data_IF_786365036914
#
_entry.id   IF_786365036914
#
_cell.length_a   1.000
_cell.length_b   1.000
_cell.length_c   1.000
_cell.angle_alpha   90.00
_cell.angle_beta   90.00
_cell.angle_gamma   90.00
#
_symmetry.space_group_name_H-M   'P 1'
#
loop_
_entity.id
_entity.type
_entity.pdbx_description
1 polymer ?
#
# COMPACT_ATOMS: atom_id res chain seq x y z
N UNK A 1 -25.13 10.39 13.85
CA UNK A 1 -25.10 10.89 12.75
C UNK A 1 -23.55 11.48 12.30
N UNK A 2 -23.13 10.38 11.77
CA UNK A 2 -21.63 10.44 11.60
C UNK A 2 -21.71 11.51 10.04
N UNK A 3 -20.97 12.74 10.47
CA UNK A 3 -20.64 13.75 9.60
C UNK A 3 -19.51 13.19 9.06
N UNK A 4 -19.31 13.03 7.19
CA UNK A 4 -18.78 12.61 6.81
C UNK A 4 -17.57 13.71 6.21
N UNK A 5 -16.14 13.24 6.70
CA UNK A 5 -15.12 14.56 6.50
C UNK A 5 -15.55 14.97 5.81
N UNK A 6 -15.05 16.55 5.66
CA UNK A 6 -15.07 17.33 4.83
C UNK A 6 -13.79 17.42 3.24
N UNK A 7 -14.26 17.73 2.54
CA UNK A 7 -13.07 18.05 1.20
C UNK A 7 -11.82 17.93 1.28
N UNK A 8 -11.75 19.21 2.72
CA UNK A 8 -10.12 19.23 3.38
C UNK A 8 -9.69 18.32 4.22
N UNK A 9 -10.59 17.69 4.57
CA UNK A 9 -9.73 16.84 5.29
C UNK A 9 -9.56 15.36 5.10
N UNK A 10 -10.25 15.34 3.65
CA UNK A 10 -10.56 14.46 2.97
C UNK A 10 -8.57 14.90 2.30
N UNK A 11 -8.64 15.78 1.44
CA UNK A 11 -6.94 16.06 0.93
C UNK A 11 -5.94 15.99 1.88
N UNK A 12 -6.35 16.80 3.13
CA UNK A 12 -5.20 16.45 4.62
C UNK A 12 -4.85 14.74 4.69
N UNK A 13 -5.49 14.11 4.50
CA UNK A 13 -5.67 12.65 5.14
C UNK A 13 -4.94 11.92 3.71
N UNK A 14 -4.99 12.26 2.42
CA UNK A 14 -4.31 11.97 1.04
C UNK A 14 -3.09 12.10 1.35
N UNK A 15 -2.42 13.50 1.57
CA UNK A 15 -1.41 14.34 1.64
C UNK A 15 -0.38 13.17 2.83
N UNK A 16 -1.08 12.97 3.98
CA UNK A 16 -0.26 12.33 4.96
C UNK A 16 -0.03 11.01 4.75
N UNK A 17 -1.06 10.70 3.85
CA UNK A 17 -1.08 8.78 3.64
C UNK A 17 0.48 8.96 2.55
N UNK A 18 0.18 9.91 1.66
CA UNK A 18 1.03 10.00 0.70
C UNK A 18 2.28 9.84 1.17
N UNK A 19 2.90 10.98 2.27
CA UNK A 19 3.76 11.45 2.69
C UNK A 19 4.79 10.20 3.50
N UNK A 20 3.82 9.38 4.22
CA UNK A 20 3.43 7.84 4.48
C UNK A 20 4.40 6.86 3.97
N UNK A 21 3.76 7.02 2.94
CA UNK A 21 4.42 5.87 1.61
C UNK A 21 5.33 6.20 1.09
N UNK A 22 5.53 7.77 0.99
CA UNK A 22 6.94 8.43 0.39
C UNK A 22 8.17 8.06 1.47
N UNK A 23 8.07 8.34 2.88
CA UNK A 23 9.11 7.51 3.77
C UNK A 23 9.30 6.22 3.88
N UNK A 24 7.95 5.61 3.64
CA UNK A 24 8.23 4.02 3.31
C UNK A 24 8.82 3.68 1.99
N UNK A 25 9.11 4.45 0.88
CA UNK A 25 10.15 4.29 0.19
C UNK A 25 11.68 4.41 0.24
N UNK A 26 11.92 3.74 1.11
CA UNK A 26 13.39 3.10 1.89
C UNK A 26 13.71 2.34 0.08
N UNK A 27 15.06 2.83 -0.82
CA UNK A 27 15.07 1.54 -1.58
C UNK A 27 15.85 0.52 -1.54
N UNK A 28 15.77 -0.07 -2.33
CA UNK A 28 15.70 -1.90 -1.95
C UNK A 28 14.48 -2.19 -1.31
N UNK A 29 14.00 -3.14 -2.11
CA UNK A 29 12.77 -4.24 -1.82
C UNK A 29 13.71 -5.10 -1.03
N UNK A 30 13.93 -5.21 0.46
CA UNK A 30 14.13 -6.32 1.22
C UNK A 30 12.75 -6.76 1.55
N UNK A 31 12.51 -7.94 1.74
CA UNK A 31 11.99 -8.84 2.16
C UNK A 31 11.65 -8.15 4.05
N UNK A 32 10.41 -7.29 3.91
CA UNK A 32 9.76 -7.34 5.82
C UNK A 32 10.46 -8.36 6.55
N UNK A 33 11.19 -8.58 7.37
CA UNK A 33 11.92 -9.16 8.15
C UNK A 33 11.62 -8.41 9.57
N UNK A 34 10.97 -8.81 10.70
CA UNK A 34 10.49 -10.51 10.48
C UNK A 34 9.08 -10.40 10.28
N UNK A 35 8.85 -12.12 9.95
CA UNK A 35 7.43 -12.23 9.27
C UNK A 35 6.28 -11.34 9.25
N UNK A 36 6.30 -11.38 11.19
CA UNK A 36 5.07 -10.03 11.10
C UNK A 36 5.20 -9.15 10.65
N UNK A 37 6.15 -8.55 10.51
CA UNK A 37 6.16 -7.14 9.79
C UNK A 37 5.76 -7.65 8.02
N UNK A 38 5.76 -8.58 7.16
CA UNK A 38 5.40 -9.31 6.08
C UNK A 38 3.74 -8.98 6.11
N UNK A 39 2.87 -9.73 7.24
CA UNK A 39 2.04 -9.60 7.20
C UNK A 39 1.12 -8.02 6.88
N UNK A 40 1.65 -7.25 7.84
CA UNK A 40 1.20 -6.07 7.63
C UNK A 40 1.67 -5.03 6.19
N UNK A 41 3.18 -5.29 5.99
CA UNK A 41 3.69 -4.86 4.52
C UNK A 41 2.38 -5.21 3.60
N UNK A 42 1.94 -6.29 3.46
CA UNK A 42 1.07 -6.88 2.28
C UNK A 42 -0.43 -6.60 2.34
N UNK A 43 -0.56 -5.69 3.60
CA UNK A 43 -2.17 -4.96 4.40
C UNK A 43 -1.83 -3.96 3.71
N UNK A 44 -1.03 -2.90 4.17
CA UNK A 44 -0.38 -1.93 3.89
C UNK A 44 -0.52 -1.62 2.06
N UNK A 45 0.37 -2.23 1.19
CA UNK A 45 0.66 -2.29 -0.23
C UNK A 45 -1.18 -3.33 -0.80
N UNK A 46 -1.60 -3.47 0.04
CA UNK A 46 -2.93 -4.01 -1.04
C UNK A 46 -3.66 -2.91 -0.75
N UNK A 47 -3.66 -1.99 0.10
CA UNK A 47 -4.39 -0.58 0.43
C UNK A 47 -3.83 0.37 -0.36
N UNK A 48 -2.79 0.14 -0.47
CA UNK A 48 -1.99 1.24 -1.73
C UNK A 48 -2.56 0.87 -3.38
N UNK A 49 -2.14 -0.14 -3.86
CA UNK A 49 -2.97 -0.91 -4.92
C UNK A 49 -4.43 -0.76 -5.09
N UNK A 50 -5.38 -0.79 -4.49
CA UNK A 50 -6.46 -0.58 -4.00
C UNK A 50 -7.57 0.97 -4.03
N UNK A 51 -6.09 1.93 -3.64
CA UNK A 51 -6.42 3.47 -3.72
C UNK A 51 -6.06 4.17 -5.57
N UNK A 52 -4.87 3.11 -6.03
CA UNK A 52 -4.55 3.48 -7.33
C UNK A 52 -6.30 2.95 -7.71
N UNK A 53 -6.73 1.47 -7.91
CA UNK A 53 -7.38 1.68 -8.90
C UNK A 53 -8.88 2.55 -8.20
N UNK A 54 -8.88 2.51 -7.08
CA UNK A 54 -10.35 3.61 -6.79
C UNK A 54 -10.22 4.93 -7.44
N UNK A 55 -8.73 5.62 -7.81
CA UNK A 55 -8.86 6.62 -8.04
C UNK A 55 -8.25 6.75 -9.91
N UNK A 56 -9.11 5.41 -10.59
CA UNK A 56 -8.95 4.94 -12.03
C UNK A 56 -7.68 4.58 -12.70
N UNK A 57 -6.73 4.62 -11.64
CA UNK A 57 -4.85 4.46 -12.04
C UNK A 57 -4.55 2.96 -12.44
N UNK A 58 -5.55 1.90 -12.32
CA UNK A 58 -5.34 0.51 -12.85
C UNK A 58 -4.19 0.19 -14.18
N UNK A 59 -4.30 0.89 -15.07
CA UNK A 59 -3.17 0.93 -16.17
C UNK A 59 -1.95 1.38 -16.18
N UNK A 60 -1.36 2.13 -14.98
CA UNK A 60 -0.43 3.04 -14.46
C UNK A 60 0.52 2.01 -13.71
N UNK A 61 1.36 1.96 -14.21
CA UNK A 61 2.89 1.06 -14.33
C UNK A 61 3.20 0.67 -12.96
N UNK A 62 2.60 2.04 -11.85
CA UNK A 62 2.51 1.72 -10.26
C UNK A 62 1.93 0.74 -9.89
N UNK A 63 0.47 0.51 -10.63
CA UNK A 63 -0.36 -0.48 -10.22
C UNK A 63 -0.06 -1.54 -10.19
N UNK A 64 0.35 -1.60 -11.58
CA UNK A 64 1.54 -3.14 -12.23
C UNK A 64 2.02 -3.60 -11.10
N UNK A 65 3.42 -2.31 -10.82
CA UNK A 65 4.16 -3.04 -9.71
C UNK A 65 3.91 -3.26 -8.65
N UNK A 66 2.94 -2.66 -8.19
CA UNK A 66 2.28 -3.02 -6.89
C UNK A 66 1.24 -4.41 -6.46
N UNK A 67 1.19 -4.87 -7.99
CA UNK A 67 0.34 -6.06 -7.75
C UNK A 67 1.57 -7.15 -7.90
N UNK A 68 2.32 -6.84 -8.49
CA UNK A 68 3.69 -7.86 -8.75
C UNK A 68 4.45 -7.88 -7.67
N UNK A 69 4.60 -6.68 -6.73
CA UNK A 69 5.06 -6.67 -5.14
C UNK A 69 4.15 -7.45 -4.05
N UNK A 70 2.96 -7.61 -3.95
CA UNK A 70 1.87 -7.96 -3.40
C UNK A 70 2.24 -9.60 -3.76
N UNK A 71 2.25 -10.24 -4.98
CA UNK A 71 2.12 -10.99 -5.09
C UNK A 71 3.23 -12.29 -4.97
N UNK A 72 4.47 -11.16 -4.91
CA UNK A 72 5.53 -12.34 -4.36
C UNK A 72 5.82 -12.29 -2.63
N UNK A 73 4.81 -11.05 -2.12
CA UNK A 73 4.84 -10.46 -0.84
C UNK A 73 4.10 -11.72 0.20
N UNK A 74 3.32 -12.26 -0.85
CA UNK A 74 1.97 -13.14 -0.48
C UNK A 74 3.05 -14.69 -0.40
N UNK A 75 3.35 -14.74 -1.72
CA UNK A 75 4.36 -16.56 -1.97
C UNK A 75 5.34 -16.17 -0.97
N UNK A 76 6.12 -15.36 -0.83
CA UNK A 76 6.83 -16.21 0.47
C UNK A 76 6.14 -16.05 1.90
N UNK A 77 5.17 -15.21 2.30
CA UNK A 77 4.45 -15.60 3.32
C UNK A 77 3.47 -16.89 3.64
N UNK A 78 3.23 -17.27 2.70
CA UNK A 78 2.05 -18.44 2.37
C UNK A 78 3.67 -19.58 2.96
N UNK A 79 4.98 -19.58 1.86
CA UNK A 79 5.41 -20.87 1.98
C UNK A 79 6.17 -20.46 3.57
N UNK A 80 6.23 -19.38 4.41
CA UNK A 80 6.77 -20.24 6.07
C UNK A 80 5.60 -19.73 6.89
N UNK A 81 4.50 -19.79 6.48
CA UNK A 81 3.45 -20.09 7.28
C UNK A 81 2.93 -21.74 7.55
#
# INVERSE_FOLDING_TARGET
>A
MSQGLTHNQRVLAALIARSAIDKARAPEVQLPTPLEALSEAITAKACDVALLAAAGRTTDGRHREGLAQLERWRSVWTANR
#
